data_IF_556568501916
#
_entry.id   IF_556568501916
#
_cell.length_a   1.000
_cell.length_b   1.000
_cell.length_c   1.000
_cell.angle_alpha   90.00
_cell.angle_beta   90.00
_cell.angle_gamma   90.00
#
_symmetry.space_group_name_H-M   'P 1'
#
loop_
_entity.id
_entity.type
_entity.pdbx_description
1 polymer ?
#
# COMPACT_ATOMS: atom_id res chain seq x y z
N UNK A 1 33.86 20.52 7.30
CA UNK A 1 32.30 20.04 7.07
C UNK A 1 31.77 19.49 6.63
N UNK A 2 31.46 18.44 6.87
CA UNK A 2 30.71 16.78 5.56
C UNK A 2 29.61 16.72 6.10
N UNK A 3 28.59 17.24 5.12
CA UNK A 3 27.41 17.03 4.67
C UNK A 3 27.27 15.72 4.30
N UNK A 4 26.59 14.94 5.32
CA UNK A 4 26.28 13.72 5.09
C UNK A 4 24.94 13.76 4.61
N UNK A 5 25.10 13.89 2.96
CA UNK A 5 23.86 13.74 2.09
C UNK A 5 22.73 12.26 2.23
N UNK A 6 22.34 12.17 3.39
CA UNK A 6 21.08 11.33 3.16
C UNK A 6 20.14 11.69 2.54
N UNK A 7 19.38 10.43 2.19
CA UNK A 7 17.69 10.88 1.65
C UNK A 7 17.87 11.69 0.42
N UNK A 8 16.92 12.38 -0.03
CA UNK A 8 16.85 13.15 -1.10
C UNK A 8 17.98 13.95 -1.68
N UNK A 9 18.45 14.40 -0.61
CA UNK A 9 19.48 15.04 -1.10
C UNK A 9 20.76 14.50 -1.25
N UNK A 10 20.76 13.16 -1.04
CA UNK A 10 21.82 12.30 -1.81
C UNK A 10 21.78 11.91 -3.25
N UNK A 11 22.82 12.73 -4.47
CA UNK A 11 22.90 11.97 -5.99
C UNK A 11 22.12 10.49 -6.30
N UNK A 12 22.56 9.76 -5.58
CA UNK A 12 22.08 8.79 -5.55
C UNK A 12 20.45 8.51 -5.17
N UNK A 13 20.08 9.35 -4.84
CA UNK A 13 18.97 8.72 -4.24
C UNK A 13 17.34 8.44 -5.90
N UNK A 14 17.25 7.50 -5.87
CA UNK A 14 16.31 6.93 -6.93
C UNK A 14 15.01 7.16 -6.74
N UNK A 15 14.19 8.39 -6.32
CA UNK A 15 12.99 7.85 -5.07
C UNK A 15 12.86 7.02 -4.02
N UNK A 16 14.13 7.09 -3.79
CA UNK A 16 14.03 5.90 -2.60
C UNK A 16 13.20 4.21 -3.06
N UNK A 17 14.66 4.10 -4.19
CA UNK A 17 14.32 2.63 -4.63
C UNK A 17 16.03 2.13 -4.40
N UNK A 18 16.17 0.73 -4.54
CA UNK A 18 17.26 0.20 -4.64
C UNK A 18 17.30 -0.81 -4.68
N UNK A 19 18.18 -1.76 -5.99
CA UNK A 19 18.54 -3.31 -6.09
C UNK A 19 19.27 -3.33 -5.01
N UNK A 20 18.48 -5.22 -4.32
CA UNK A 20 18.94 -5.54 -3.47
C UNK A 20 19.99 -6.16 -4.03
N UNK A 21 21.30 -6.56 -3.09
CA UNK A 21 22.20 -7.73 -3.43
C UNK A 21 21.83 -8.85 -3.92
N UNK A 22 20.39 -9.65 -3.42
CA UNK A 22 19.67 -10.69 -4.11
C UNK A 22 18.56 -10.86 -5.32
N UNK A 23 18.65 -9.42 -6.04
CA UNK A 23 18.49 -8.90 -7.19
C UNK A 23 16.95 -8.53 -7.03
N UNK A 24 16.31 -8.24 -6.01
CA UNK A 24 14.96 -7.44 -6.23
C UNK A 24 15.06 -5.82 -6.07
N UNK A 25 14.22 -5.33 -6.49
CA UNK A 25 14.17 -4.28 -6.01
C UNK A 25 13.17 -3.45 -4.91
N UNK A 26 13.68 -2.89 -4.10
CA UNK A 26 12.59 -2.48 -2.98
C UNK A 26 12.41 -0.88 -3.50
N UNK A 27 11.24 -0.56 -2.42
CA UNK A 27 10.70 0.68 -2.71
C UNK A 27 10.42 1.21 -1.16
N UNK A 28 10.76 2.45 -1.01
CA UNK A 28 10.73 3.25 0.12
C UNK A 28 9.08 3.53 0.66
N UNK A 29 8.25 3.14 0.86
CA UNK A 29 6.90 3.10 1.27
C UNK A 29 6.60 2.33 3.15
N UNK A 30 6.72 3.43 3.62
CA UNK A 30 7.20 3.48 5.08
C UNK A 30 5.60 3.58 6.14
N UNK A 31 4.39 3.54 5.19
CA UNK A 31 3.00 3.41 5.37
C UNK A 31 2.64 2.27 4.95
N UNK A 32 3.06 1.27 4.22
CA UNK A 32 2.62 0.30 3.58
C UNK A 32 2.58 -0.70 5.27
N UNK A 33 1.44 -1.03 5.23
CA UNK A 33 1.17 -2.34 6.03
C UNK A 33 2.04 -3.36 6.04
N UNK A 34 2.61 -3.83 5.02
CA UNK A 34 3.53 -5.58 4.56
C UNK A 34 4.96 -4.45 4.22
N UNK A 35 5.05 -3.48 4.94
CA UNK A 35 6.92 -2.70 4.92
C UNK A 35 7.85 -3.43 5.82
N UNK A 36 8.95 -3.43 5.46
CA UNK A 36 9.94 -4.17 6.19
C UNK A 36 10.12 -3.11 7.43
N UNK A 37 10.67 -3.55 8.62
CA UNK A 37 10.99 -2.78 9.80
C UNK A 37 12.22 -1.55 9.31
N UNK A 38 12.68 -1.39 8.06
CA UNK A 38 13.30 0.03 7.35
C UNK A 38 12.83 0.67 6.23
N UNK A 39 10.99 0.19 6.19
CA UNK A 39 10.42 1.18 5.68
C UNK A 39 10.35 0.98 4.14
N UNK A 40 11.12 -0.29 3.83
CA UNK A 40 10.90 -0.81 2.52
C UNK A 40 9.78 -1.80 2.35
N UNK A 41 9.56 -1.84 1.11
CA UNK A 41 8.84 -3.01 0.39
C UNK A 41 9.34 -3.63 -0.54
N UNK A 42 9.05 -4.48 -1.43
CA UNK A 42 9.57 -5.28 -2.96
C UNK A 42 8.62 -4.56 -3.60
N UNK A 43 9.31 -4.15 -5.19
CA UNK A 43 8.17 -3.31 -5.78
C UNK A 43 7.27 -4.68 -6.75
N UNK A 44 7.62 -5.39 -6.75
CA UNK A 44 7.42 -6.72 -7.27
C UNK A 44 5.79 -6.90 -6.60
N UNK A 45 5.64 -6.54 -5.03
CA UNK A 45 4.85 -6.72 -4.15
C UNK A 45 3.64 -5.98 -4.70
N UNK A 46 3.62 -4.27 -4.68
CA UNK A 46 3.56 -3.19 -4.95
C UNK A 46 2.57 -3.28 -6.16
N UNK A 47 3.33 -3.46 -7.40
CA UNK A 47 2.53 -4.11 -8.89
C UNK A 47 1.52 -4.79 -8.62
N UNK A 48 1.84 -6.63 -7.91
CA UNK A 48 1.36 -7.57 -8.07
C UNK A 48 -0.10 -7.09 -7.29
N UNK A 49 -0.52 -6.50 -5.72
CA UNK A 49 -1.37 -5.75 -5.58
C UNK A 49 -2.07 -4.59 -6.40
N UNK A 50 -1.27 -3.66 -6.72
CA UNK A 50 -2.17 -2.90 -8.37
C UNK A 50 -2.81 -3.75 -9.56
N UNK A 51 -2.17 -4.80 -9.68
CA UNK A 51 -2.89 -5.51 -10.71
C UNK A 51 -3.88 -6.67 -10.00
N UNK A 52 -4.16 -7.22 -8.31
CA UNK A 52 -5.04 -7.22 -8.10
C UNK A 52 -6.47 -6.55 -7.28
N UNK A 53 -5.87 -5.17 -7.38
CA UNK A 53 -6.82 -4.23 -7.15
C UNK A 53 -6.99 -4.30 -5.40
N UNK A 54 -6.08 -5.40 -4.48
CA UNK A 54 -6.27 -5.31 -3.10
C UNK A 54 -5.02 -5.55 -2.88
N UNK A 55 -4.56 -5.93 -1.69
CA UNK A 55 -3.30 -6.09 -0.55
C UNK A 55 -2.86 -7.35 -0.84
N UNK A 56 -1.48 -8.30 -1.14
CA UNK A 56 -1.65 -9.32 -0.75
C UNK A 56 -2.07 -9.87 0.97
N UNK A 57 -2.07 -11.20 0.76
CA UNK A 57 -2.51 -12.08 2.13
C UNK A 57 -0.98 -12.27 2.83
N UNK A 58 -1.46 -11.78 4.02
CA UNK A 58 0.03 -12.49 4.68
C UNK A 58 0.40 -13.20 4.28
N UNK A 59 0.08 -15.44 4.16
CA UNK A 59 0.24 -16.01 3.41
C UNK A 59 0.93 -16.05 2.33
N UNK A 60 1.13 -14.63 0.98
CA UNK A 60 1.26 -15.21 -0.15
C UNK A 60 2.47 -13.69 -0.45
N UNK A 61 3.19 -14.11 -1.12
CA UNK A 61 3.89 -13.36 -2.12
C UNK A 61 3.88 -13.40 -3.00
N UNK A 62 4.53 -12.30 -4.10
CA UNK A 62 4.87 -12.01 -5.40
C UNK A 62 6.34 -12.53 -6.10
N UNK A 63 5.93 -13.80 -6.95
CA UNK A 63 7.08 -14.53 -7.61
C UNK A 63 7.34 -14.51 -8.88
N UNK A 64 8.16 -14.33 -9.45
CA UNK A 64 8.25 -13.91 -10.64
C UNK A 64 8.75 -15.24 -11.26
N UNK A 65 7.81 -15.37 -12.83
CA UNK A 65 7.63 -16.37 -13.65
C UNK A 65 8.56 -16.87 -13.92
N UNK A 66 9.57 -16.20 -14.42
CA UNK A 66 10.84 -16.19 -15.86
C UNK A 66 11.99 -16.12 -14.68
N UNK A 67 11.84 -16.11 -13.43
CA UNK A 67 13.01 -16.25 -12.42
C UNK A 67 14.05 -14.73 -12.64
N UNK A 68 13.88 -13.60 -13.51
CA UNK A 68 14.20 -12.62 -12.99
C UNK A 68 13.59 -11.66 -12.10
N UNK A 69 14.74 -11.16 -11.24
CA UNK A 69 14.30 -10.70 -10.04
C UNK A 69 13.90 -8.96 -10.14
N UNK A 70 14.06 -8.44 -11.46
CA UNK A 70 14.12 -7.01 -11.59
C UNK A 70 13.12 -7.26 -12.51
N UNK A 71 12.91 -7.62 -12.82
CA UNK A 71 11.47 -7.88 -14.03
C UNK A 71 9.93 -7.45 -13.65
N UNK A 72 9.87 -6.61 -13.14
CA UNK A 72 8.31 -6.25 -12.31
C UNK A 72 7.50 -5.95 -13.51
N UNK A 73 6.69 -6.33 -14.43
CA UNK A 73 6.08 -6.41 -15.15
C UNK A 73 4.74 -7.10 -14.50
N UNK A 74 3.42 -6.28 -14.35
CA UNK A 74 2.18 -7.48 -13.89
C UNK A 74 1.98 -9.06 -14.22
N UNK A 75 2.60 -9.19 -15.54
CA UNK A 75 2.16 -10.52 -16.43
C UNK A 75 3.27 -11.34 -15.72
N UNK A 76 4.90 -11.04 -15.78
CA UNK A 76 5.27 -11.72 -15.21
C UNK A 76 4.76 -12.17 -13.78
N UNK A 77 4.49 -11.68 -12.74
CA UNK A 77 4.17 -11.86 -11.28
C UNK A 77 2.79 -12.37 -11.16
N UNK A 78 3.33 -13.67 -10.32
CA UNK A 78 2.24 -14.48 -10.20
C UNK A 78 2.17 -14.51 -8.09
N UNK A 79 0.94 -14.44 -7.60
CA UNK A 79 0.09 -14.35 -5.71
C UNK A 79 0.60 -15.92 -6.16
N UNK A 80 1.47 -16.75 -5.15
CA UNK A 80 2.19 -17.71 -4.92
C UNK A 80 1.77 -17.54 -2.84
N UNK A 81 0.77 -18.61 -2.30
CA UNK A 81 1.07 -19.16 -0.73
C UNK A 81 2.73 -19.38 -0.47
N UNK A 82 3.13 -18.83 0.81
CA UNK A 82 4.43 -19.19 0.58
C UNK A 82 3.93 -20.65 1.88
N UNK A 83 4.29 -21.29 1.63
CA UNK A 83 4.43 -22.62 2.83
C UNK A 83 4.87 -22.97 3.91
N UNK A 84 3.88 -22.35 4.46
CA UNK A 84 4.40 -21.97 5.97
C UNK A 84 3.07 -23.09 6.70
N UNK A 85 2.25 -23.69 5.69
CA UNK A 85 1.16 -25.06 6.04
C UNK A 85 1.61 -26.24 4.96
N UNK A 86 2.86 -26.96 5.47
CA UNK A 86 2.61 -28.74 4.90
C UNK A 86 1.39 -29.05 5.16
N UNK A 87 0.02 -29.13 4.15
CA UNK A 87 -1.27 -29.49 4.76
C UNK A 87 -2.16 -29.18 3.98
N UNK A 88 -2.31 -28.56 2.77
CA UNK A 88 -3.69 -27.85 2.24
C UNK A 88 -3.96 -28.90 1.49
N UNK A 89 -4.72 -29.58 0.78
CA UNK A 89 -5.04 -30.70 -0.20
C UNK A 89 -4.69 -29.92 -1.78
N UNK A 90 -4.37 -30.42 -2.89
CA UNK A 90 -4.43 -29.43 -4.41
C UNK A 90 -5.55 -28.94 -4.82
N UNK A 91 -6.58 -28.92 -4.21
CA UNK A 91 -7.71 -28.15 -4.83
C UNK A 91 -7.58 -26.45 -5.00
N UNK A 92 -7.25 -26.39 -3.78
CA UNK A 92 -7.37 -24.44 -3.41
C UNK A 92 -6.90 -23.62 -3.97
N UNK A 93 -6.84 -24.11 -5.52
CA UNK A 93 -6.35 -23.38 -6.52
C UNK A 93 -7.15 -22.01 -6.94
N UNK A 94 -7.97 -21.00 -6.55
CA UNK A 94 -8.47 -20.46 -6.98
C UNK A 94 -9.14 -20.45 -8.24
N UNK A 95 -10.66 -20.58 -8.84
CA UNK A 95 -11.08 -20.26 -10.24
C UNK A 95 -10.68 -18.84 -10.37
N UNK A 96 -9.56 -18.68 -11.72
CA UNK A 96 -9.60 -17.62 -12.52
C UNK A 96 -10.84 -16.40 -11.80
N UNK A 97 -10.95 -15.65 -11.29
CA UNK A 97 -11.78 -14.34 -11.32
C UNK A 97 -11.66 -13.68 -12.39
N UNK A 98 -12.56 -13.70 -13.14
CA UNK A 98 -13.34 -12.88 -14.60
C UNK A 98 -12.99 -11.33 -13.93
N UNK A 99 -12.54 -10.63 -15.14
CA UNK A 99 -12.34 -9.26 -16.05
C UNK A 99 -13.69 -8.36 -15.19
N UNK A 100 -12.92 -7.84 -14.42
CA UNK A 100 -13.77 -7.05 -13.59
C UNK A 100 -12.82 -5.53 -14.03
N UNK A 101 -13.66 -4.15 -14.73
CA UNK A 101 -13.24 -3.16 -14.76
C UNK A 101 -13.88 -2.48 -13.78
N UNK A 102 -12.99 -1.36 -12.74
CA UNK A 102 -12.98 -1.33 -11.67
C UNK A 102 -11.79 0.05 -10.86
N UNK A 103 -11.52 0.70 -11.46
CA UNK A 103 -11.02 1.96 -10.81
C UNK A 103 -12.03 2.69 -10.38
N UNK A 104 -12.47 3.03 -8.69
CA UNK A 104 -12.88 3.53 -7.96
C UNK A 104 -12.68 3.17 -6.16
N UNK A 105 -11.86 3.66 -5.34
CA UNK A 105 -12.70 5.56 -4.61
C UNK A 105 -11.41 5.41 -3.78
N UNK A 106 -11.36 6.43 -4.19
CA UNK A 106 -10.61 7.96 -3.46
C UNK A 106 -11.36 8.16 -2.07
N UNK A 107 -10.79 7.52 -0.92
CA UNK A 107 -11.56 7.78 -0.37
C UNK A 107 -11.41 9.83 0.43
N UNK A 108 -12.94 10.13 0.38
CA UNK A 108 -12.24 11.91 1.01
C UNK A 108 -12.25 12.28 2.32
N UNK A 109 -11.47 13.42 2.54
CA UNK A 109 -10.93 14.07 3.51
C UNK A 109 -12.09 14.57 4.19
N UNK A 110 -11.84 14.25 5.98
CA UNK A 110 -13.34 15.00 6.61
C UNK A 110 -13.66 16.33 5.89
N UNK A 111 -14.93 16.63 5.86
CA UNK A 111 -15.31 17.46 5.67
C UNK A 111 -16.56 18.33 6.27
N UNK A 112 -16.92 19.47 6.92
CA UNK A 112 -17.40 19.78 8.23
C UNK A 112 -18.88 19.54 7.71
N UNK A 113 -19.65 19.08 9.02
CA UNK A 113 -21.01 19.23 8.95
C UNK A 113 -21.67 20.52 9.72
N UNK A 114 -22.49 21.31 8.62
CA UNK A 114 -22.85 22.87 8.72
C UNK A 114 -24.73 22.44 9.84
N UNK A 115 -24.46 23.45 10.55
CA UNK A 115 -25.94 24.39 10.44
C UNK A 115 -27.16 23.56 10.22
N UNK A 116 -28.42 23.96 11.10
CA UNK A 116 -29.84 24.03 10.87
C UNK A 116 -30.30 24.34 12.21
N UNK A 117 -31.03 25.59 12.37
CA UNK A 117 -32.65 25.83 12.43
C UNK A 117 -32.65 26.67 13.71
N UNK A 118 -33.26 27.93 13.57
CA UNK A 118 -33.43 29.17 14.86
C UNK A 118 -35.12 29.05 15.21
N UNK A 119 -35.02 29.82 15.90
CA UNK A 119 -36.18 30.25 16.73
C UNK A 119 -36.16 31.23 17.89
N UNK A 120 -36.54 32.38 17.17
CA UNK A 120 -37.44 33.70 18.42
C UNK A 120 -36.33 34.70 19.19
N UNK A 121 -36.52 35.64 19.09
CA UNK A 121 -35.31 36.81 20.65
C UNK A 121 -36.44 37.04 21.03
N UNK A 122 -35.66 37.41 22.52
CA UNK A 122 -36.44 38.77 23.59
C UNK A 122 -37.05 37.75 25.04
N UNK A 123 -36.86 38.70 26.33
CA UNK A 123 -36.21 39.58 26.63
C UNK A 123 -35.57 39.35 27.85
N UNK A 124 -34.50 39.88 28.84
CA UNK A 124 -34.86 40.78 29.53
C UNK A 124 -33.49 40.85 30.49
N UNK A 125 -33.00 41.76 31.49
CA UNK A 125 -32.29 41.59 32.26
C UNK A 125 -32.85 41.79 34.12
N UNK A 126 -32.31 40.59 34.56
CA UNK A 126 -32.14 40.66 36.29
C UNK A 126 -30.95 40.59 37.00
N UNK A 127 -30.97 41.82 38.02
CA UNK A 127 -30.08 41.53 38.93
C UNK A 127 -29.54 40.37 39.49
N UNK A 128 -28.98 39.73 40.44
CA UNK A 128 -28.17 40.63 41.84
C UNK A 128 -27.38 39.49 42.12
N UNK A 129 -25.88 39.34 42.96
CA UNK A 129 -25.44 40.08 44.18
C UNK A 129 -23.90 40.15 44.12
#
# INVERSE_FOLDING_TARGET
>A
DKSHNWGKQSPNWKGGQYLEKRGYVRVFAPTHPRCYSNGYIRRATLVLEAKLGRFLLPNCVAHHINGIKDDDRPDNLKELLCKKHQGLPEEAQVPQAEKGSGMQKLMPLLGPGGAGGGRGPTPGPVEEI
#
